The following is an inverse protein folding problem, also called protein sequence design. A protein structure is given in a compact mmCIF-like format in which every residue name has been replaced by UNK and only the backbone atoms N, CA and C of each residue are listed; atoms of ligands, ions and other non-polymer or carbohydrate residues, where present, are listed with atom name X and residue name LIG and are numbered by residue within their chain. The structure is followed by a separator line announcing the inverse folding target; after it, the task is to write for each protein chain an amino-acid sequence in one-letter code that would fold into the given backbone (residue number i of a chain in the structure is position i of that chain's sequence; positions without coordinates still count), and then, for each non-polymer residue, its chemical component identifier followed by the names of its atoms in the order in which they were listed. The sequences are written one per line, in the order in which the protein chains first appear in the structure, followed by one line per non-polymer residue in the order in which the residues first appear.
data_IF_436896691486
#
_entry.id   IF_436896691486
#
_cell.length_a   1.000
_cell.length_b   1.000
_cell.length_c   1.000
_cell.angle_alpha   90.00
_cell.angle_beta   90.00
_cell.angle_gamma   90.00
#
_symmetry.space_group_name_H-M   'P 1'
#
loop_
_entity.id
_entity.type
_entity.pdbx_description
1 polymer ?
#
# COMPACT_ATOMS: atom_id res chain seq x y z
N UNK A 1 -20.72 7.78 12.72
CA UNK A 1 -21.10 7.99 11.37
C UNK A 1 -20.69 8.27 10.44
N UNK A 2 -19.12 8.68 10.03
CA UNK A 2 -18.26 8.01 9.07
C UNK A 2 -17.94 6.71 9.09
N UNK A 3 -18.13 5.75 9.63
CA UNK A 3 -18.09 4.58 9.46
C UNK A 3 -19.38 4.00 9.12
N UNK A 4 -20.17 4.36 9.29
CA UNK A 4 -21.63 3.90 8.98
C UNK A 4 -22.01 4.20 7.56
N UNK A 5 -21.37 5.38 6.62
CA UNK A 5 -21.55 5.79 5.23
C UNK A 5 -20.41 4.84 4.69
N UNK A 6 -19.24 4.51 5.09
CA UNK A 6 -18.06 3.91 4.53
C UNK A 6 -18.71 2.40 4.52
N UNK A 7 -19.26 2.06 5.47
CA UNK A 7 -19.99 0.63 5.44
C UNK A 7 -20.74 0.59 4.32
N UNK A 8 -21.76 1.10 4.08
CA UNK A 8 -22.79 1.07 3.06
C UNK A 8 -22.30 1.09 1.89
N UNK A 9 -21.43 1.89 1.63
CA UNK A 9 -20.58 2.19 0.19
C UNK A 9 -19.86 1.10 -0.22
N UNK A 10 -19.23 0.52 0.74
CA UNK A 10 -17.83 -0.19 0.60
C UNK A 10 -18.80 -1.80 1.13
N UNK A 11 -19.66 -1.92 0.81
CA UNK A 11 -20.16 -3.47 1.54
C UNK A 11 -20.17 -4.65 -0.13
N UNK A 12 -19.65 -5.45 0.00
CA UNK A 12 -19.69 -6.20 -1.41
C UNK A 12 -20.16 -7.91 -1.35
N UNK A 13 -20.29 -8.65 -2.03
CA UNK A 13 -20.63 -10.05 -1.88
C UNK A 13 -19.69 -11.10 -1.31
N UNK A 14 -18.72 -10.52 -1.74
CA UNK A 14 -17.46 -10.69 -1.10
C UNK A 14 -16.23 -10.06 0.08
N UNK A 15 -15.79 -10.79 0.87
CA UNK A 15 -15.31 -10.34 1.81
C UNK A 15 -14.15 -9.16 0.77
N UNK A 16 -13.75 -8.40 1.62
CA UNK A 16 -13.18 -7.24 0.77
C UNK A 16 -11.82 -7.02 1.47
N UNK A 17 -10.52 -6.47 0.35
CA UNK A 17 -9.50 -6.07 1.26
C UNK A 17 -9.20 -4.98 0.34
N UNK A 18 -8.34 -4.18 1.35
CA UNK A 18 -7.73 -2.91 0.87
C UNK A 18 -6.50 -2.88 0.16
N UNK A 19 -5.88 -2.34 -1.05
CA UNK A 19 -4.95 -2.41 -1.32
C UNK A 19 -3.84 -1.26 -1.57
N UNK A 20 -2.77 -1.26 -1.30
CA UNK A 20 -2.55 0.39 -1.20
C UNK A 20 -1.16 0.15 -2.38
N UNK A 21 -0.69 1.16 -3.59
CA UNK A 21 0.75 0.62 -4.41
C UNK A 21 1.22 1.53 -3.88
N UNK A 22 0.84 2.83 -4.15
CA UNK A 22 1.93 4.21 -4.12
C UNK A 22 1.25 4.89 -2.85
N UNK A 23 2.34 5.71 -2.51
CA UNK A 23 2.19 6.49 -1.09
C UNK A 23 3.43 7.93 -1.12
N UNK A 24 2.91 8.48 -0.24
CA UNK A 24 3.52 10.31 -0.70
C UNK A 24 2.48 11.00 -1.16
N UNK A 25 3.38 12.36 -1.04
CA UNK A 25 2.75 13.97 -1.57
C UNK A 25 2.99 13.61 -3.29
N UNK A 26 1.92 13.84 -4.14
CA UNK A 26 2.36 14.26 -5.13
C UNK A 26 3.96 15.76 -5.62
N UNK A 27 4.69 15.51 -6.47
CA UNK A 27 5.53 16.59 -6.67
C UNK A 27 4.68 18.49 -6.39
N UNK A 28 5.90 19.01 -6.56
CA UNK A 28 5.07 20.62 -6.31
C UNK A 28 4.09 20.89 -7.74
N UNK A 29 4.68 20.55 -8.63
CA UNK A 29 4.09 20.17 -10.17
C UNK A 29 2.49 19.00 -9.96
N UNK A 30 2.26 18.48 -8.80
CA UNK A 30 1.74 17.30 -9.09
C UNK A 30 1.36 16.42 -9.97
N UNK A 31 2.38 15.98 -10.60
CA UNK A 31 2.81 14.90 -11.22
C UNK A 31 3.31 13.64 -11.01
N UNK A 32 4.06 13.64 -9.56
CA UNK A 32 4.63 12.62 -9.14
C UNK A 32 3.47 11.77 -8.39
N UNK A 33 3.74 10.75 -9.27
CA UNK A 33 3.22 9.16 -8.92
C UNK A 33 3.53 8.29 -7.88
N UNK A 34 4.87 7.88 -7.97
CA UNK A 34 5.42 7.04 -7.68
C UNK A 34 6.62 7.58 -6.88
N UNK A 35 7.07 6.68 -5.96
CA UNK A 35 7.64 7.01 -4.62
C UNK A 35 8.84 5.41 -4.91
N UNK A 36 9.97 5.18 -5.45
CA UNK A 36 10.62 3.99 -5.52
C UNK A 36 10.75 3.13 -4.11
N UNK A 37 10.92 4.58 -2.79
CA UNK A 37 11.20 3.65 -1.70
C UNK A 37 10.79 3.00 -1.36
N UNK A 38 9.22 3.18 -1.44
CA UNK A 38 7.90 2.97 -0.95
C UNK A 38 6.61 1.94 -1.64
N UNK A 39 6.97 2.38 -3.20
CA UNK A 39 5.66 2.08 -3.70
C UNK A 39 6.03 0.54 -3.93
N UNK A 40 4.55 -0.23 -4.25
CA UNK A 40 4.29 -1.48 -4.70
C UNK A 40 4.85 -1.72 -5.67
N UNK A 41 5.35 -2.43 -6.42
CA UNK A 41 5.67 -2.57 -7.98
C UNK A 41 3.86 -3.30 -8.61
N UNK A 42 3.72 -2.25 -9.64
CA UNK A 42 2.38 -2.65 -10.15
C UNK A 42 2.27 -4.29 -10.57
N UNK A 43 3.23 -4.99 -10.88
CA UNK A 43 3.43 -6.16 -11.26
C UNK A 43 2.90 -7.17 -10.17
N UNK A 44 3.91 -6.92 -9.16
CA UNK A 44 3.27 -7.15 -7.63
C UNK A 44 2.25 -7.17 -7.05
N UNK A 45 1.50 -5.93 -6.69
CA UNK A 45 0.08 -5.96 -6.56
C UNK A 45 -0.98 -6.49 -7.17
N UNK A 46 -0.75 -6.33 -8.58
CA UNK A 46 -1.57 -7.42 -9.60
C UNK A 46 -1.37 -8.66 -9.43
N UNK A 47 -0.81 -9.57 -9.41
CA UNK A 47 -0.15 -10.78 -8.84
C UNK A 47 -1.08 -10.96 -7.56
N UNK A 48 -0.93 -10.31 -6.46
CA UNK A 48 -1.77 -10.48 -5.34
C UNK A 48 -3.31 -10.43 -5.99
N UNK A 49 -3.66 -9.44 -6.57
CA UNK A 49 -5.38 -9.52 -6.86
C UNK A 49 -5.55 -10.78 -8.14
N UNK A 50 -4.39 -11.25 -9.17
CA UNK A 50 -5.20 -12.53 -9.84
C UNK A 50 -5.21 -13.66 -9.26
N UNK A 51 -4.38 -13.60 -7.99
CA UNK A 51 -4.52 -14.89 -7.19
C UNK A 51 -5.51 -15.00 -6.10
N UNK A 52 -6.20 -13.84 -5.60
CA UNK A 52 -6.94 -13.65 -5.05
C UNK A 52 -8.53 -13.40 -5.00
N UNK A 53 -9.13 -12.91 -6.11
CA UNK A 53 -9.50 -12.29 -6.97
C UNK A 53 -11.42 -13.35 -6.63
N UNK A 54 -10.57 -14.74 -6.82
CA UNK A 54 -11.90 -15.53 -7.19
C UNK A 54 -12.91 -15.57 -5.07
N UNK A 55 -11.70 -15.28 -4.30
CA UNK A 55 -12.38 -15.31 -2.98
C UNK A 55 -12.98 -13.99 -2.27
N UNK A 56 -12.15 -12.50 -2.86
CA UNK A 56 -12.00 -11.43 -2.06
C UNK A 56 -12.35 -10.20 -3.31
N UNK A 57 -13.26 -9.05 -2.77
CA UNK A 57 -13.21 -7.77 -3.72
C UNK A 57 -12.37 -7.19 -3.18
N UNK A 58 -11.43 -6.63 -4.07
CA UNK A 58 -10.06 -5.31 -4.17
C UNK A 58 -10.72 -4.04 -4.03
N UNK A 59 -10.26 -3.50 -3.03
CA UNK A 59 -10.28 -1.77 -3.39
C UNK A 59 -8.95 -1.51 -3.55
N UNK A 60 -8.81 -0.77 -4.65
CA UNK A 60 -7.31 -0.08 -4.50
C UNK A 60 -7.54 1.29 -4.01
N UNK A 61 -6.87 1.75 -3.37
CA UNK A 61 -6.54 2.76 -2.82
C UNK A 61 -5.43 3.88 -4.19
N UNK A 62 -6.41 4.72 -4.77
CA UNK A 62 -5.59 5.85 -6.29
C UNK A 62 -5.14 7.16 -5.67
N UNK A 63 -4.39 7.57 -6.30
CA UNK A 63 -4.80 9.18 -6.07
C UNK A 63 -4.70 9.26 -7.69
N UNK A 64 -5.30 10.39 -7.97
CA UNK A 64 -5.19 11.24 -9.59
C UNK A 64 -4.41 10.56 -10.45
N UNK A 65 -4.70 10.24 -11.47
CA UNK A 65 -3.53 9.47 -12.96
C UNK A 65 -2.99 8.36 -12.35
N UNK A 66 -3.14 7.78 -11.38
CA UNK A 66 -2.40 6.17 -10.31
C UNK A 66 -3.17 5.49 -11.79
N UNK A 67 -2.39 4.45 -11.74
CA UNK A 67 -2.84 2.81 -12.68
C UNK A 67 -3.43 2.70 -11.98
N UNK A 68 -4.19 2.03 -12.35
CA UNK A 68 -5.55 1.19 -11.64
C UNK A 68 -5.09 -0.57 -12.17
N UNK A 69 -5.09 -0.98 -10.99
CA UNK A 69 -5.28 -2.98 -11.36
C UNK A 69 -6.54 -3.47 -11.45
N UNK A 70 -5.81 -3.97 -12.75
CA UNK A 70 -7.22 -5.04 -12.77
C UNK A 70 -7.46 -5.77 -11.81
N UNK A 71 -9.19 -5.96 -12.06
CA UNK A 71 -10.30 -6.18 -10.95
C UNK A 71 -10.07 -5.84 -9.71
N UNK A 72 -9.74 -4.74 -9.81
CA UNK A 72 -9.16 -4.23 -8.55
C UNK A 72 -10.45 -2.99 -8.40
N UNK A 73 -11.28 -2.49 -7.49
CA UNK A 73 -12.00 -1.03 -7.26
C UNK A 73 -11.55 -0.06 -7.17
N UNK A 74 -10.88 1.22 -7.66
CA UNK A 74 -10.26 2.36 -7.69
C UNK A 74 -11.16 3.17 -6.58
N UNK A 75 -10.19 3.69 -5.52
CA UNK A 75 -10.95 4.55 -4.43
C UNK A 75 -10.45 5.97 -4.86
N UNK A 76 -11.11 7.14 -4.75
CA UNK A 76 -10.51 7.97 -4.66
C UNK A 76 -11.50 9.18 -4.20
N UNK A 77 -10.63 10.41 -3.44
CA UNK A 77 -11.38 11.30 -3.09
C UNK A 77 -11.98 11.19 -1.73
N UNK A 78 -11.90 10.27 -0.81
CA UNK A 78 -11.74 10.17 0.31
C UNK A 78 -11.10 11.12 1.45
N UNK A 79 -11.72 11.63 2.27
CA UNK A 79 -10.81 12.27 3.42
C UNK A 79 -10.56 11.17 4.66
N UNK A 80 -9.26 11.74 5.16
CA UNK A 80 -8.39 10.89 6.17
C UNK A 80 -9.77 9.94 7.12
N UNK A 81 -10.92 10.58 7.85
CA UNK A 81 -11.33 9.76 8.55
C UNK A 81 -12.52 9.10 7.43
N UNK A 82 -12.77 8.77 6.38
CA UNK A 82 -13.39 7.84 5.84
C UNK A 82 -12.25 6.99 5.44
N UNK A 83 -11.04 6.97 4.79
CA UNK A 83 -9.99 6.02 5.19
C UNK A 83 -9.95 5.63 6.17
N UNK A 84 -9.76 5.64 7.28
CA UNK A 84 -9.95 5.09 8.77
C UNK A 84 -10.79 4.39 8.76
N UNK A 85 -12.26 4.70 8.51
CA UNK A 85 -13.26 4.21 8.48
C UNK A 85 -13.22 2.83 7.12
N UNK A 86 -12.71 3.15 6.19
CA UNK A 86 -12.08 1.92 5.15
C UNK A 86 -11.91 0.96 5.42
N UNK A 87 -10.42 1.44 6.23
CA UNK A 87 -9.62 0.65 6.84
C UNK A 87 -10.26 -0.74 7.75
N UNK A 88 -11.19 -0.04 8.83
CA UNK A 88 -11.35 -0.46 9.74
C UNK A 88 -12.36 -1.59 9.42
N UNK A 89 -13.19 -1.43 7.81
CA UNK A 89 -14.42 -1.78 7.57
C UNK A 89 -13.89 -3.48 6.35
N UNK A 90 -12.73 -3.25 5.82
CA UNK A 90 -12.29 -4.01 4.85
C UNK A 90 -11.88 -5.73 6.13
N UNK A 91 -12.02 -6.69 5.30
CA UNK A 91 -11.53 -7.94 5.79
C UNK A 91 -10.10 -8.24 5.95
N UNK A 92 -9.25 -7.67 5.08
CA UNK A 92 -8.09 -7.68 4.53
C UNK A 92 -7.27 -6.42 4.45
N UNK A 93 -6.22 -5.96 4.50
CA UNK A 93 -5.02 -5.07 3.69
C UNK A 93 -3.93 -5.45 3.56
N UNK A 94 -3.34 -5.20 2.56
CA UNK A 94 -1.72 -5.34 1.48
C UNK A 94 -1.79 -3.49 1.60
N UNK A 95 -0.82 -3.33 2.38
CA UNK A 95 -0.32 -1.73 2.41
C UNK A 95 1.32 -1.59 2.31
N UNK A 96 1.32 -0.26 2.09
CA UNK A 96 3.12 -0.11 2.01
C UNK A 96 3.31 0.81 3.08
N UNK A 97 4.67 0.97 3.33
CA UNK A 97 4.87 2.43 4.30
C UNK A 97 4.20 3.67 4.03
N UNK A 98 2.99 3.93 4.84
CA UNK A 98 2.28 5.22 4.67
C UNK A 98 1.51 5.20 5.88
N UNK A 99 0.81 6.39 6.12
CA UNK A 99 -0.01 6.75 6.80
C UNK A 99 -0.85 5.82 6.85
N UNK A 100 -1.26 4.85 6.17
CA UNK A 100 -2.59 3.82 6.16
C UNK A 100 -2.08 2.95 6.82
N UNK A 101 -0.87 2.45 6.78
CA UNK A 101 -0.14 1.12 7.72
C UNK A 101 -0.12 1.81 9.63
N UNK A 102 -0.02 3.02 9.32
CA UNK A 102 0.47 4.08 10.64
C UNK A 102 -1.28 4.01 11.60
N UNK A 103 -2.32 4.24 10.36
CA UNK A 103 -3.86 4.02 10.89
C UNK A 103 -3.73 2.71 11.09
N UNK A 104 -3.84 1.61 10.26
CA UNK A 104 -4.21 0.81 10.69
C UNK A 104 -3.34 -0.14 11.91
N UNK A 105 -2.39 0.76 12.23
CA UNK A 105 -1.19 -0.37 13.72
C UNK A 105 -2.15 0.39 14.62
N UNK A 106 -2.52 1.92 14.59
CA UNK A 106 -3.16 2.74 16.02
C UNK A 106 -4.32 2.11 15.97
N UNK A 107 -5.37 1.50 15.31
CA UNK A 107 -6.55 1.29 15.30
C UNK A 107 -6.23 -0.96 15.49
N UNK A 108 -5.08 -1.18 15.99
CA UNK A 108 -4.52 -2.59 15.56
C UNK A 108 -5.12 -3.77 14.82
N UNK A 109 -5.41 -3.45 13.80
CA UNK A 109 -5.88 -3.75 12.48
C UNK A 109 -4.71 -4.43 12.20
N UNK A 110 -4.64 -6.21 11.99
CA UNK A 110 -3.79 -6.77 11.28
C UNK A 110 -3.21 -6.22 9.83
N UNK A 111 -2.63 -6.19 9.24
CA UNK A 111 -2.36 -5.77 7.96
C UNK A 111 -1.49 -6.44 7.23
N UNK A 112 -0.97 -6.63 5.82
CA UNK A 112 0.41 -6.95 5.13
C UNK A 112 1.18 -5.91 4.41
N UNK A 113 1.67 -5.13 5.12
CA UNK A 113 2.71 -4.00 4.92
C UNK A 113 3.86 -4.68 4.16
N UNK A 114 4.27 -4.18 3.06
CA UNK A 114 4.96 -4.53 2.02
C UNK A 114 6.09 -3.38 1.98
N UNK A 115 7.57 -3.60 2.19
CA UNK A 115 8.94 -3.51 2.60
C UNK A 115 9.30 -3.08 1.53
N UNK A 116 10.40 -1.78 1.13
CA UNK A 116 11.57 -1.87 0.39
C UNK A 116 12.44 -0.97 0.74
N UNK A 117 12.85 -0.14 1.34
CA UNK A 117 14.09 1.02 1.71
C UNK A 117 13.74 1.21 2.87
N UNK A 118 12.43 1.28 4.04
CA UNK A 118 12.55 1.53 5.12
C UNK A 118 12.27 0.10 6.19
N UNK A 119 12.76 -0.04 7.29
CA UNK A 119 13.06 -1.20 8.40
C UNK A 119 11.49 -1.04 8.92
N UNK A 120 10.98 -2.21 9.19
CA UNK A 120 9.74 -2.34 9.80
C UNK A 120 9.81 -2.20 11.15
N UNK A 121 11.26 -2.72 12.19
CA UNK A 121 11.40 -2.32 13.21
C UNK A 121 11.49 -0.58 13.64
N UNK A 122 11.59 0.07 12.61
CA UNK A 122 11.45 1.63 13.02
C UNK A 122 10.69 2.02 13.25
N UNK A 123 9.58 1.80 12.30
CA UNK A 123 8.34 2.45 11.36
C UNK A 123 7.27 1.86 11.23
N UNK A 124 7.60 0.33 11.42
CA UNK A 124 6.05 -0.66 11.97
C UNK A 124 5.47 -0.85 12.72
N UNK A 125 4.19 -1.70 13.32
CA UNK A 125 3.77 -2.57 14.69
C UNK A 125 3.14 -3.77 14.06
N UNK A 126 3.67 -4.22 16.04
CA UNK A 126 3.93 -5.83 15.90
C UNK A 126 2.04 -6.31 15.55
N UNK A 127 1.44 -5.87 15.10
CA UNK A 127 -0.06 -6.12 14.89
C UNK A 127 -0.07 -6.22 13.18
N UNK A 128 1.13 -6.00 12.70
CA UNK A 128 1.68 -6.14 10.97
C UNK A 128 2.08 -7.59 10.50
N UNK A 129 2.02 -8.55 9.75
CA UNK A 129 3.36 -9.07 8.66
C UNK A 129 3.43 -8.13 7.81
N UNK A 130 4.97 -8.57 8.12
CA UNK A 130 6.19 -7.71 7.10
C UNK A 130 6.22 -9.12 6.12
N UNK A 131 6.23 -8.09 4.98
CA UNK A 131 7.14 -8.50 3.93
C UNK A 131 8.62 -7.46 3.53
N UNK A 132 9.93 -8.28 3.37
CA UNK A 132 10.80 -7.74 3.46
C UNK A 132 11.01 -8.33 1.89
N UNK A 133 12.25 -7.55 1.39
CA UNK A 133 13.17 -7.67 0.33
C UNK A 133 13.95 -9.01 0.22
N UNK A 134 13.67 -9.75 -0.95
CA UNK A 134 14.47 -11.39 -0.31
C UNK A 134 16.02 -11.46 -0.45
N UNK A 135 16.23 -10.26 -1.00
CA UNK A 135 17.49 -9.52 -1.73
C UNK A 135 18.50 -8.42 -0.43
N UNK A 136 19.04 -8.91 -0.21
CA UNK A 136 20.42 -8.28 1.01
C UNK A 136 20.12 -6.59 -0.04
N UNK A 137 20.28 -5.76 0.38
CA UNK A 137 20.63 -4.27 0.27
C UNK A 137 21.29 -4.28 -1.50
N UNK A 138 20.48 -4.27 -2.41
CA UNK A 138 21.69 -3.88 -3.88
C UNK A 138 21.79 -2.64 -3.59
N UNK A 139 21.72 -1.63 -2.66
CA UNK A 139 21.89 -1.03 -2.42
C UNK A 139 23.34 -0.35 -1.14
N UNK A 140 24.31 -0.51 -1.38
CA UNK A 140 25.58 0.32 -0.62
C UNK A 140 25.06 1.79 0.06
N UNK A 141 23.61 1.96 -0.17
CA UNK A 141 23.29 3.21 0.42
C UNK A 141 22.13 2.94 1.79
N UNK A 142 22.64 3.78 3.24
CA UNK A 142 21.77 3.39 3.75
C UNK A 142 20.66 3.77 3.64
N UNK A 143 19.66 3.32 4.21
CA UNK A 143 17.75 3.33 3.65
C UNK A 143 17.31 4.93 3.82
N UNK A 144 17.69 5.66 5.05
CA UNK A 144 17.70 7.51 4.93
C UNK A 144 18.02 7.56 3.93
N UNK A 145 19.01 7.61 3.42
CA UNK A 145 19.68 8.63 2.06
C UNK A 145 19.20 7.94 0.85
N UNK A 146 18.30 6.46 0.94
CA UNK A 146 18.00 6.21 -0.29
C UNK A 146 16.52 6.95 -0.53
N UNK A 147 15.74 7.11 0.66
CA UNK A 147 14.42 7.66 1.31
C UNK A 147 14.85 8.71 0.40
N UNK A 148 15.39 9.76 0.64
CA UNK A 148 16.11 11.45 0.32
C UNK A 148 16.16 11.51 -0.93
N UNK A 149 16.46 10.73 -1.83
CA UNK A 149 17.53 10.44 -2.59
C UNK A 149 16.63 10.05 -3.80
N UNK A 150 15.59 9.11 -3.57
CA UNK A 150 14.45 8.68 -4.32
C UNK A 150 13.12 9.02 -4.31
N UNK A 151 12.75 9.56 -2.73
CA UNK A 151 11.74 10.76 -2.87
C UNK A 151 11.94 12.24 -3.40
N UNK A 152 12.73 12.74 -3.53
CA UNK A 152 13.09 13.50 -4.12
C UNK A 152 13.32 13.71 -5.38
N UNK A 153 13.31 12.70 -6.43
CA UNK A 153 12.93 12.33 -8.24
C UNK A 153 13.74 11.33 -8.68
N UNK A 154 14.44 10.24 -7.64
CA UNK A 154 15.03 9.63 -8.34
C UNK A 154 14.04 8.11 -8.25
N UNK A 155 13.69 7.59 -9.88
CA UNK A 155 13.90 6.31 -9.49
C UNK A 155 14.74 5.23 -10.40
N UNK A 156 14.03 4.23 -9.83
CA UNK A 156 14.61 2.53 -10.20
C UNK A 156 13.89 1.93 -10.73
N UNK A 157 14.03 0.89 -11.99
CA UNK A 157 12.85 0.15 -12.05
C UNK A 157 13.26 -1.53 -11.81
N UNK A 158 14.37 -1.55 -10.54
CA UNK A 158 14.63 -2.70 -10.32
C UNK A 158 14.19 -2.82 -8.82
N UNK A 159 13.09 -3.68 -8.50
CA UNK A 159 12.53 -4.24 -7.28
C UNK A 159 12.78 -5.33 -6.44
N UNK A 160 13.23 -5.10 -4.88
CA UNK A 160 13.86 -6.26 -4.20
C UNK A 160 13.00 -7.32 -4.14
N UNK A 161 12.09 -7.81 -4.74
CA UNK A 161 10.83 -8.58 -4.69
C UNK A 161 10.43 -9.16 -5.45
N UNK A 162 9.49 -10.04 -5.46
CA UNK A 162 8.47 -10.60 -6.81
C UNK A 162 7.18 -10.82 -6.04
N UNK A 163 6.03 -11.23 -6.71
CA UNK A 163 5.05 -11.45 -6.12
C UNK A 163 4.89 -12.59 -5.38
N UNK A 164 5.58 -13.70 -5.40
CA UNK A 164 5.40 -14.85 -4.66
C UNK A 164 6.32 -14.48 -3.26
N UNK A 165 6.77 -13.27 -3.03
CA UNK A 165 6.66 -13.08 -1.90
C UNK A 165 5.95 -12.76 -0.68
N UNK A 166 5.04 -11.98 -1.45
CA UNK A 166 3.81 -11.51 -0.56
C UNK A 166 2.57 -12.57 -0.51
N UNK A 167 2.92 -13.76 -0.55
CA UNK A 167 1.82 -15.37 -0.36
C UNK A 167 2.43 -15.76 0.97
#
# INVERSE_FOLDING_TARGET
RHHEIVRQNFQRDKPTVLIQTNGGAPDPEGKRLYSWARDMPMITAQGVVERLKSKYHFFQICYNEQQVLKDAEPIQGLNEMELFALLKTTKGRVLIDSSMQHGAGAMNLPSTVVWIANEPEVWSYTCHSHILPKVEKKFDTPAKDLYQRYDIGGSTDEYPYETDDIF
#
